data_IF_897156114344
#
_entry.id   IF_897156114344
#
_cell.length_a   1.000
_cell.length_b   1.000
_cell.length_c   1.000
_cell.angle_alpha   90.00
_cell.angle_beta   90.00
_cell.angle_gamma   90.00
#
_symmetry.space_group_name_H-M   'P 1'
#
loop_
_entity.id
_entity.type
_entity.pdbx_description
1 polymer ?
#
# COMPACT_ATOMS: atom_id res chain seq x y z
N UNK A 1 4.41 9.60 72.07
CA UNK A 1 5.34 10.34 71.45
C UNK A 1 4.69 12.10 70.81
N UNK A 2 6.09 12.96 70.82
CA UNK A 2 5.52 13.81 69.59
C UNK A 2 6.16 13.59 68.68
N UNK A 3 5.72 14.32 67.95
CA UNK A 3 5.76 14.50 65.87
C UNK A 3 7.24 14.25 65.71
N UNK A 4 8.20 14.51 66.46
CA UNK A 4 9.76 14.47 66.22
C UNK A 4 10.28 12.73 66.51
N UNK A 5 10.07 12.36 67.64
CA UNK A 5 9.87 10.66 68.03
C UNK A 5 9.35 9.74 67.01
N UNK A 6 8.02 10.40 66.99
CA UNK A 6 6.85 9.53 66.07
C UNK A 6 8.30 9.55 64.25
N UNK A 7 8.20 10.51 64.07
CA UNK A 7 8.82 10.90 62.32
C UNK A 7 10.65 10.18 62.71
N UNK A 8 11.21 10.05 63.60
CA UNK A 8 12.36 9.51 63.93
C UNK A 8 11.86 8.08 64.08
N UNK A 9 11.16 7.54 64.56
CA UNK A 9 10.18 5.84 64.90
C UNK A 9 10.22 5.27 63.52
N UNK A 10 9.48 6.39 62.47
CA UNK A 10 9.46 5.78 61.23
C UNK A 10 10.28 6.26 60.23
N UNK A 11 11.05 6.55 60.60
CA UNK A 11 12.82 7.10 59.80
C UNK A 11 11.91 7.92 58.41
N UNK A 12 11.06 8.71 58.56
CA UNK A 12 10.95 10.18 58.13
C UNK A 12 10.99 11.29 58.92
N UNK A 13 10.67 12.60 57.50
CA UNK A 13 11.17 13.74 58.84
C UNK A 13 9.75 14.51 58.84
N UNK A 14 9.60 14.93 59.94
CA UNK A 14 8.48 15.48 60.87
C UNK A 14 7.59 16.52 59.73
N UNK A 15 8.31 17.03 58.27
CA UNK A 15 7.65 17.76 57.32
C UNK A 15 6.94 17.01 56.76
N UNK A 16 7.42 15.52 56.55
CA UNK A 16 6.49 14.52 55.52
C UNK A 16 5.38 13.79 56.82
N UNK A 17 5.68 13.73 58.04
CA UNK A 17 4.26 13.62 58.91
C UNK A 17 2.96 14.34 58.62
N UNK A 18 3.77 15.95 58.83
CA UNK A 18 2.49 16.80 58.76
C UNK A 18 1.90 16.64 57.38
N UNK A 19 2.90 16.59 56.04
CA UNK A 19 2.29 16.73 54.67
C UNK A 19 1.29 15.14 54.64
N UNK A 20 1.78 14.19 55.16
CA UNK A 20 0.72 12.90 55.35
C UNK A 20 -0.68 13.48 55.90
N UNK A 21 -0.28 13.96 57.11
CA UNK A 21 -2.00 14.35 57.72
C UNK A 21 -2.59 15.34 56.73
N UNK A 22 -2.13 16.19 56.13
CA UNK A 22 -2.85 16.91 55.24
C UNK A 22 -3.52 16.36 54.65
N UNK A 23 -2.69 15.34 53.24
CA UNK A 23 -3.42 14.83 52.74
C UNK A 23 -4.05 13.66 53.31
N UNK A 24 -4.72 13.62 54.71
CA UNK A 24 -5.36 12.75 54.88
C UNK A 24 -4.95 11.22 55.26
N UNK A 25 -3.98 10.94 54.56
CA UNK A 25 -3.03 9.53 54.82
C UNK A 25 -2.82 9.32 56.43
N UNK A 26 -2.78 9.93 57.22
CA UNK A 26 -2.79 10.40 58.89
C UNK A 26 -3.91 10.90 59.54
N UNK A 27 -4.44 9.99 60.16
CA UNK A 27 -5.65 11.00 61.15
C UNK A 27 -5.01 11.95 62.13
N UNK A 28 -5.54 13.29 62.05
CA UNK A 28 -4.76 14.25 63.27
C UNK A 28 -5.12 13.65 64.70
N UNK A 29 -4.00 13.44 65.51
CA UNK A 29 -4.52 13.14 67.15
C UNK A 29 -4.77 14.32 67.67
N UNK A 30 -5.92 13.91 68.62
CA UNK A 30 -6.38 15.18 69.64
C UNK A 30 -5.47 15.95 70.50
N UNK A 31 -5.69 17.32 70.57
CA UNK A 31 -4.85 17.81 71.31
C UNK A 31 -4.64 17.73 72.51
N UNK A 32 -4.00 17.62 73.58
CA UNK A 32 -4.12 18.21 75.06
C UNK A 32 -4.43 18.89 75.02
N UNK A 33 -5.15 19.68 76.28
CA UNK A 33 -5.40 20.87 77.14
C UNK A 33 -4.06 21.61 76.98
N UNK A 34 -2.68 21.58 76.80
CA UNK A 34 -1.55 22.42 76.83
C UNK A 34 -1.09 22.36 75.34
N UNK A 35 -2.31 22.22 74.34
CA UNK A 35 -2.16 22.62 72.71
C UNK A 35 -1.44 22.02 71.74
N UNK A 36 -0.54 20.77 72.65
CA UNK A 36 -0.25 19.93 71.84
C UNK A 36 -0.45 18.74 71.49
N UNK A 37 -0.27 18.01 70.16
CA UNK A 37 -0.45 16.75 69.79
C UNK A 37 0.22 15.86 70.37
N UNK A 38 -0.46 14.42 70.51
CA UNK A 38 0.44 13.22 71.13
C UNK A 38 0.23 12.84 69.97
N UNK A 39 1.21 11.57 69.41
CA UNK A 39 1.27 10.46 69.14
C UNK A 39 1.46 8.83 69.59
N UNK A 40 0.45 8.08 69.16
CA UNK A 40 0.76 6.10 70.05
C UNK A 40 1.27 6.06 69.30
N UNK A 41 1.41 4.35 69.54
CA UNK A 41 2.32 3.47 68.75
C UNK A 41 0.97 2.66 67.53
N UNK A 42 -0.01 3.26 67.59
CA UNK A 42 -1.21 3.27 66.07
C UNK A 42 -0.57 4.01 65.07
N UNK A 43 -0.61 5.28 65.10
CA UNK A 43 0.09 6.43 64.52
C UNK A 43 1.78 6.00 63.70
N UNK A 44 2.38 5.49 64.86
CA UNK A 44 3.72 4.80 64.58
C UNK A 44 3.60 3.67 62.73
N UNK A 45 2.97 2.76 63.42
CA UNK A 45 2.45 1.70 62.90
C UNK A 45 1.77 1.87 61.40
N UNK A 46 0.81 2.69 61.15
CA UNK A 46 0.53 3.61 60.36
C UNK A 46 0.99 4.47 59.39
N UNK A 47 1.85 5.32 59.97
CA UNK A 47 3.12 5.81 59.27
C UNK A 47 3.63 4.82 58.25
N UNK A 48 4.50 4.07 59.30
CA UNK A 48 5.65 2.81 58.52
C UNK A 48 4.92 2.30 57.58
N UNK A 49 3.70 1.95 57.52
CA UNK A 49 2.83 1.20 56.48
C UNK A 49 2.80 2.21 55.31
N UNK A 50 2.27 3.92 55.52
CA UNK A 50 2.30 4.49 54.67
C UNK A 50 3.83 4.22 53.81
N UNK A 51 4.76 4.28 54.47
CA UNK A 51 6.46 4.71 53.77
C UNK A 51 6.39 3.66 53.33
N UNK A 52 5.99 2.12 53.39
CA UNK A 52 5.87 1.08 52.88
C UNK A 52 6.15 0.94 51.74
N UNK A 53 4.51 1.11 51.50
CA UNK A 53 3.86 1.47 50.12
C UNK A 53 4.37 2.28 49.27
N UNK A 54 4.80 3.44 49.96
CA UNK A 54 5.49 4.58 48.93
C UNK A 54 6.59 3.85 48.39
N UNK A 55 7.43 3.17 49.48
CA UNK A 55 9.06 2.61 48.78
C UNK A 55 8.51 1.47 47.85
N UNK A 56 7.75 0.98 47.45
CA UNK A 56 7.29 -0.02 46.68
C UNK A 56 6.77 0.92 45.10
N UNK A 57 6.97 1.72 45.30
CA UNK A 57 6.13 2.88 44.35
C UNK A 57 4.75 3.22 44.21
N UNK A 58 4.09 2.93 44.90
CA UNK A 58 2.73 3.55 45.08
C UNK A 58 2.52 4.68 44.58
N UNK A 59 1.72 5.24 44.83
CA UNK A 59 1.37 7.30 44.70
C UNK A 59 0.67 7.17 45.85
N UNK A 60 0.59 8.85 46.42
CA UNK A 60 -0.03 8.87 47.41
C UNK A 60 -1.54 8.65 47.73
N UNK A 61 -1.73 8.50 46.66
CA UNK A 61 -3.49 8.66 46.07
C UNK A 61 -3.51 6.88 46.46
N UNK A 62 -3.16 5.82 45.51
CA UNK A 62 -3.32 5.14 45.57
C UNK A 62 -3.14 4.46 47.37
N UNK A 63 -2.11 4.82 47.79
CA UNK A 63 -1.73 4.55 49.50
C UNK A 63 -2.93 5.05 50.00
N UNK A 64 -3.76 5.54 49.89
CA UNK A 64 -5.22 6.36 50.72
C UNK A 64 -6.18 5.70 50.29
N UNK A 65 -5.95 5.12 49.16
CA UNK A 65 -7.61 4.13 49.02
C UNK A 65 -7.68 2.75 49.90
N UNK A 66 -5.99 2.38 49.69
CA UNK A 66 -5.54 1.16 49.82
C UNK A 66 -5.57 1.26 51.82
N UNK A 67 -5.61 2.39 52.41
CA UNK A 67 -5.56 2.93 53.82
C UNK A 67 -6.80 3.25 54.11
N UNK A 68 -7.95 3.57 53.41
CA UNK A 68 -9.14 3.96 53.63
C UNK A 68 -10.51 2.30 54.19
N UNK A 69 -10.02 1.41 53.35
CA UNK A 69 -10.69 0.06 52.94
C UNK A 69 -10.75 -0.30 54.27
N UNK A 70 -12.28 -0.32 55.26
CA UNK A 70 -12.65 -0.80 56.11
C UNK A 70 -12.28 -2.46 56.49
N UNK A 71 -11.86 -2.63 57.63
CA UNK A 71 -11.95 -4.31 58.25
C UNK A 71 -11.61 -5.46 57.18
N UNK A 72 -12.44 -6.69 57.21
CA UNK A 72 -11.38 -7.69 56.32
C UNK A 72 -11.13 -7.56 54.85
N UNK A 73 -11.77 -6.34 54.23
CA UNK A 73 -11.94 -5.61 52.78
C UNK A 73 -10.70 -5.24 52.39
N UNK A 74 -9.73 -5.08 53.66
CA UNK A 74 -8.12 -4.08 53.59
C UNK A 74 -7.40 -5.06 53.53
N UNK A 75 -7.40 -6.35 53.29
CA UNK A 75 -6.18 -7.05 52.47
C UNK A 75 -6.57 -7.22 51.30
N UNK A 76 -7.91 -7.50 51.05
CA UNK A 76 -8.02 -7.57 49.65
C UNK A 76 -7.96 -6.45 48.59
N UNK A 77 -7.93 -5.09 49.03
CA UNK A 77 -7.78 -3.62 48.67
C UNK A 77 -6.36 -4.11 48.23
N UNK A 78 -5.65 -4.31 49.13
CA UNK A 78 -4.05 -4.27 49.10
C UNK A 78 -3.50 -5.25 48.13
N UNK A 79 -3.76 -6.45 48.42
CA UNK A 79 -3.15 -7.15 47.34
C UNK A 79 -3.84 -7.38 45.90
N UNK A 80 -4.85 -6.60 45.28
CA UNK A 80 -5.49 -6.39 44.17
C UNK A 80 -4.39 -5.02 43.66
N UNK A 81 -4.08 -3.89 44.68
CA UNK A 81 -3.16 -3.27 44.14
C UNK A 81 -1.51 -3.74 43.97
N UNK A 82 -1.25 -4.00 44.78
CA UNK A 82 -0.15 -5.31 44.80
C UNK A 82 -0.35 -5.97 43.56
N UNK A 83 -0.63 -6.38 43.15
CA UNK A 83 -0.83 -7.53 41.95
C UNK A 83 -0.83 -6.62 40.83
N UNK A 84 -1.58 -5.72 40.63
CA UNK A 84 -1.66 -4.31 39.31
C UNK A 84 0.09 -3.78 39.47
N UNK A 85 0.45 -3.73 40.40
CA UNK A 85 1.85 -3.16 40.45
C UNK A 85 2.90 -4.12 40.30
N UNK A 86 2.67 -5.66 40.57
CA UNK A 86 3.65 -6.31 39.96
C UNK A 86 3.76 -6.81 38.52
N UNK A 87 2.48 -6.77 37.98
CA UNK A 87 2.20 -6.66 36.83
C UNK A 87 3.07 -5.77 35.46
N UNK A 88 2.50 -4.03 36.28
CA UNK A 88 3.27 -3.01 35.82
C UNK A 88 4.61 -3.42 35.70
N UNK A 89 5.72 -3.22 36.89
CA UNK A 89 6.65 -3.67 36.48
C UNK A 89 7.84 -5.29 35.92
N UNK A 90 6.49 -6.09 35.45
CA UNK A 90 6.93 -6.81 34.88
C UNK A 90 6.63 -6.39 33.38
N UNK A 91 5.62 -5.54 33.26
CA UNK A 91 5.71 -4.85 31.73
C UNK A 91 7.04 -3.68 31.62
N UNK A 92 7.35 -3.17 32.52
CA UNK A 92 8.29 -2.27 32.50
C UNK A 92 9.49 -3.23 32.47
N UNK A 93 9.81 -4.44 33.12
CA UNK A 93 11.08 -5.11 32.91
C UNK A 93 11.52 -5.57 31.40
N UNK A 94 9.99 -6.19 31.09
CA UNK A 94 10.18 -6.64 29.32
C UNK A 94 10.64 -5.28 28.52
N UNK A 95 9.83 -4.67 28.54
CA UNK A 95 10.52 -3.45 27.50
C UNK A 95 12.09 -2.75 28.05
N UNK A 96 12.45 -3.13 29.30
CA UNK A 96 13.73 -2.60 29.53
C UNK A 96 14.53 -3.67 29.12
N UNK A 97 14.03 -5.55 29.24
CA UNK A 97 14.58 -6.37 28.18
C UNK A 97 14.97 -6.14 26.93
N UNK A 98 14.00 -5.40 26.10
CA UNK A 98 14.01 -5.76 24.99
C UNK A 98 14.56 -4.15 24.49
N UNK A 99 14.42 -3.44 25.27
CA UNK A 99 15.53 -2.00 24.87
C UNK A 99 17.10 -2.55 24.95
N UNK A 100 17.35 -3.23 26.04
CA UNK A 100 18.80 -3.72 25.85
C UNK A 100 19.02 -4.89 25.39
N UNK A 101 18.09 -5.52 24.44
CA UNK A 101 18.46 -6.53 23.20
C UNK A 101 19.15 -5.79 22.28
N UNK A 102 18.21 -4.53 21.52
CA UNK A 102 18.79 -3.60 20.54
C UNK A 102 19.99 -2.88 21.06
N UNK A 103 20.13 -2.65 22.19
CA UNK A 103 21.33 -1.50 22.31
C UNK A 103 22.39 -2.70 21.52
N UNK A 104 22.25 -3.84 22.35
CA UNK A 104 23.79 -5.04 22.20
C UNK A 104 23.57 -5.20 20.78
N UNK A 105 22.53 -5.40 19.83
CA UNK A 105 22.66 -5.50 18.69
C UNK A 105 23.66 -4.41 17.93
N UNK A 106 23.25 -3.35 18.40
CA UNK A 106 23.98 -2.08 17.94
C UNK A 106 25.11 -2.12 18.49
N UNK A 107 25.73 -2.62 19.52
CA UNK A 107 27.52 -2.48 20.11
C UNK A 107 27.72 -3.57 18.84
N UNK A 108 27.33 -4.59 18.49
CA UNK A 108 27.76 -5.95 17.83
C UNK A 108 28.34 -5.37 16.45
N UNK A 109 26.97 -4.65 16.12
CA UNK A 109 27.43 -4.02 14.86
C UNK A 109 28.79 -3.07 14.33
N UNK A 110 29.00 -2.05 15.63
CA UNK A 110 29.70 -1.46 15.50
C UNK A 110 30.88 -2.22 15.97
N UNK A 111 31.12 -3.17 17.00
CA UNK A 111 32.21 -3.57 16.74
C UNK A 111 32.93 -4.38 15.74
N UNK A 112 31.98 -4.65 14.52
CA UNK A 112 32.11 -5.24 13.34
C UNK A 112 32.46 -4.24 12.56
N UNK A 113 32.68 -2.72 12.31
CA UNK A 113 32.66 -1.97 11.91
C UNK A 113 31.67 -1.40 10.93
N UNK A 114 29.87 -2.48 10.60
CA UNK A 114 29.11 -2.50 10.07
C UNK A 114 27.59 -1.42 10.50
N UNK A 115 28.42 -0.40 11.61
CA UNK A 115 27.46 0.79 11.92
C UNK A 115 26.91 1.34 11.37
N UNK A 116 26.37 1.98 10.44
CA UNK A 116 25.90 3.34 9.43
C UNK A 116 26.53 4.31 9.92
N UNK A 117 26.74 5.63 9.11
CA UNK A 117 27.47 7.13 9.38
C UNK A 117 25.77 6.87 9.86
N UNK A 118 24.81 7.04 9.35
CA UNK A 118 23.44 7.87 9.36
C UNK A 118 22.53 7.05 10.80
N UNK A 119 23.04 6.55 11.25
CA UNK A 119 22.11 6.15 12.64
C UNK A 119 21.89 4.75 12.88
N UNK A 120 21.29 4.51 14.27
CA UNK A 120 20.90 3.12 14.42
C UNK A 120 19.47 2.98 13.68
N UNK A 121 20.16 2.28 12.35
CA UNK A 121 18.61 1.64 11.65
C UNK A 121 18.67 0.35 11.43
N UNK A 122 17.11 -0.31 10.93
CA UNK A 122 16.90 -1.22 10.65
C UNK A 122 17.86 -2.58 10.27
N UNK A 123 17.88 -3.84 10.48
CA UNK A 123 18.89 -4.80 10.26
C UNK A 123 19.25 -5.19 9.01
N UNK A 124 17.78 -4.89 8.01
CA UNK A 124 17.77 -5.15 6.89
C UNK A 124 18.30 -3.63 6.10
N UNK A 125 18.07 -1.91 6.98
CA UNK A 125 18.46 -1.23 5.98
C UNK A 125 20.37 -1.38 6.31
N UNK A 126 20.72 -1.93 7.52
CA UNK A 126 22.06 -1.89 7.71
C UNK A 126 23.04 -2.73 6.94
N UNK A 127 22.00 -3.92 6.61
CA UNK A 127 22.84 -5.05 5.67
C UNK A 127 23.07 -4.38 4.39
N UNK A 128 21.96 -3.55 3.95
CA UNK A 128 21.56 -2.77 2.59
C UNK A 128 22.65 -1.76 2.63
N UNK A 129 23.13 -1.58 3.61
CA UNK A 129 24.46 0.19 3.22
C UNK A 129 25.76 -0.59 3.98
N UNK A 130 25.50 -1.95 3.86
CA UNK A 130 26.53 -2.62 4.48
C UNK A 130 26.98 -3.27 2.43
N UNK A 131 26.37 -3.50 1.62
CA UNK A 131 26.20 -3.90 0.02
C UNK A 131 26.78 -2.44 -0.27
N UNK A 132 26.20 -1.34 -0.30
CA UNK A 132 26.49 0.01 -1.08
C UNK A 132 27.96 0.29 -0.26
N UNK A 133 28.55 0.36 0.66
CA UNK A 133 29.84 0.37 0.98
C UNK A 133 30.60 -0.31 0.43
N UNK A 134 30.34 -1.89 0.45
CA UNK A 134 31.43 -2.83 -0.18
C UNK A 134 31.18 -2.73 -1.71
N UNK A 135 30.27 -1.99 -3.04
CA UNK A 135 30.04 -1.50 -3.99
C UNK A 135 31.11 -0.19 -4.37
N UNK A 136 30.64 0.65 -3.38
CA UNK A 136 31.46 1.65 -3.43
C UNK A 136 33.12 1.24 -2.94
N UNK A 137 33.50 0.57 -2.76
CA UNK A 137 34.56 0.01 -2.34
C UNK A 137 35.45 -0.86 -3.42
N UNK A 138 34.60 -0.60 -4.71
CA UNK A 138 35.11 -1.64 -5.35
C UNK A 138 35.57 -0.27 -6.80
N UNK A 139 34.98 0.77 -6.97
CA UNK A 139 35.02 1.47 -7.57
C UNK A 139 36.76 2.58 -7.64
N UNK A 140 37.02 2.91 -7.91
CA UNK A 140 38.42 3.97 -8.48
C UNK A 140 37.86 5.01 -7.91
N UNK A 141 38.38 5.80 -6.57
CA UNK A 141 37.90 6.90 -6.50
C UNK A 141 37.43 7.22 -5.14
N UNK A 142 37.04 8.84 -4.57
CA UNK A 142 36.20 8.55 -3.25
C UNK A 142 34.58 8.33 -3.77
N UNK A 143 34.18 7.78 -2.30
CA UNK A 143 32.75 7.16 -2.57
C UNK A 143 32.03 8.56 -3.63
N UNK A 144 30.99 8.45 -4.39
CA UNK A 144 30.27 9.59 -4.84
C UNK A 144 29.20 10.07 -3.32
N UNK A 145 29.51 11.58 -3.60
CA UNK A 145 27.80 12.42 -2.49
C UNK A 145 26.99 11.56 -2.73
N UNK A 146 26.52 11.63 -3.99
CA UNK A 146 24.66 11.11 -4.55
C UNK A 146 24.74 9.70 -3.22
N UNK A 147 25.58 9.10 -3.03
CA UNK A 147 25.53 7.68 -2.49
C UNK A 147 25.28 7.54 -1.08
N UNK A 148 26.01 9.07 -0.60
CA UNK A 148 25.81 9.52 0.60
C UNK A 148 24.71 9.75 0.96
N UNK A 149 23.94 11.07 0.15
CA UNK A 149 22.72 11.18 0.30
C UNK A 149 22.00 10.46 0.35
N UNK A 150 21.71 9.36 -0.74
CA UNK A 150 20.98 7.96 -0.69
C UNK A 150 21.03 7.48 0.83
N UNK A 151 21.41 7.49 1.30
CA UNK A 151 21.53 6.55 2.52
C UNK A 151 21.05 7.13 3.85
N UNK A 152 21.05 8.59 3.22
CA UNK A 152 20.93 9.55 4.30
C UNK A 152 18.74 9.71 3.76
N UNK A 153 19.18 9.43 2.48
CA UNK A 153 17.16 9.50 2.86
C UNK A 153 16.45 8.03 2.95
N UNK A 154 17.40 6.85 2.24
CA UNK A 154 16.81 5.90 3.02
C UNK A 154 16.58 5.72 4.45
N UNK A 155 17.39 5.98 5.52
CA UNK A 155 17.46 6.29 6.81
C UNK A 155 15.95 7.25 7.26
N UNK A 156 15.67 8.08 6.48
CA UNK A 156 14.94 9.14 6.92
C UNK A 156 13.38 8.52 6.08
N UNK A 157 13.04 7.58 5.38
CA UNK A 157 12.27 6.98 5.31
C UNK A 157 12.11 5.65 5.70
N UNK A 158 13.00 5.01 6.53
CA UNK A 158 12.55 4.26 7.21
C UNK A 158 11.77 4.55 8.53
N UNK A 159 11.89 6.19 8.68
CA UNK A 159 11.20 6.61 10.12
C UNK A 159 9.81 7.03 10.31
N UNK A 160 9.41 6.39 8.23
CA UNK A 160 8.18 6.83 8.06
C UNK A 160 7.01 6.39 8.86
N UNK A 161 5.68 6.94 9.57
CA UNK A 161 4.45 5.75 10.20
C UNK A 161 4.21 4.92 9.69
N UNK A 162 3.73 4.26 10.38
CA UNK A 162 2.81 2.84 9.77
C UNK A 162 3.87 1.66 9.25
N UNK A 163 5.00 1.33 9.00
CA UNK A 163 6.10 0.79 8.94
C UNK A 163 6.39 0.40 7.72
N UNK A 164 5.34 1.32 6.83
CA UNK A 164 5.47 1.80 5.38
C UNK A 164 6.83 1.95 4.85
N UNK A 165 7.90 2.53 5.19
CA UNK A 165 9.20 3.05 5.39
C UNK A 165 9.93 1.33 5.28
N UNK A 166 9.59 0.60 6.57
CA UNK A 166 10.38 -0.86 6.47
C UNK A 166 9.56 -1.60 5.24
N UNK A 167 8.83 -1.98 4.68
CA UNK A 167 8.34 -2.36 4.14
C UNK A 167 9.03 -2.17 2.57
N UNK A 168 9.14 -0.79 2.28
CA UNK A 168 9.41 -0.22 0.98
C UNK A 168 11.16 -0.43 1.30
N UNK A 169 11.68 -0.65 2.19
CA UNK A 169 13.25 -0.52 2.10
C UNK A 169 13.41 -2.20 2.67
N UNK A 170 12.20 -3.13 2.62
CA UNK A 170 12.53 -4.22 2.49
C UNK A 170 12.63 -5.38 1.29
N UNK A 171 11.67 -4.43 0.50
CA UNK A 171 11.16 -4.51 -1.13
C UNK A 171 12.59 -4.09 -1.61
N UNK A 172 13.29 -2.69 -1.33
CA UNK A 172 14.25 -2.69 -1.96
C UNK A 172 16.13 -3.37 -1.94
N UNK A 173 15.84 -4.07 -0.46
CA UNK A 173 17.07 -4.52 -0.53
C UNK A 173 16.58 -5.84 -1.13
N UNK A 174 15.01 -5.96 -1.28
CA UNK A 174 15.50 -7.64 -1.93
C UNK A 174 15.10 -7.91 -3.43
N UNK A 175 15.65 -6.39 -3.96
CA UNK A 175 15.74 -6.05 -5.42
C UNK A 175 17.27 -5.54 -5.45
N UNK A 176 18.05 -5.70 -4.38
CA UNK A 176 19.54 -5.48 -4.59
C UNK A 176 20.49 -5.81 -4.59
N UNK A 177 20.22 -7.41 -4.38
CA UNK A 177 21.13 -8.33 -4.30
C UNK A 177 21.55 -8.88 -5.23
N UNK A 178 21.64 -8.79 -6.68
CA UNK A 178 22.61 -8.38 -7.75
C UNK A 178 23.59 -7.35 -7.40
N UNK A 179 24.93 -8.15 -7.08
CA UNK A 179 26.29 -6.89 -7.83
C UNK A 179 26.09 -6.27 -8.16
N UNK A 180 26.23 -6.65 -9.68
CA UNK A 180 26.12 -6.07 -10.66
C UNK A 180 25.35 -5.02 -10.88
N UNK A 181 24.22 -5.28 -10.32
CA UNK A 181 23.10 -3.87 -10.12
C UNK A 181 23.70 -3.07 -9.47
N UNK A 182 24.14 -3.12 -8.22
CA UNK A 182 25.02 -2.28 -7.41
C UNK A 182 25.86 -1.19 -7.92
N UNK A 183 26.80 -2.36 -8.65
CA UNK A 183 27.92 -1.67 -9.54
C UNK A 183 27.61 -0.57 -10.65
N UNK A 184 26.52 -0.90 -11.16
CA UNK A 184 25.75 -0.13 -12.14
C UNK A 184 24.88 1.17 -11.79
N UNK A 185 24.67 0.99 -10.34
CA UNK A 185 23.55 2.07 -9.90
C UNK A 185 24.86 3.29 -8.86
N UNK A 186 26.27 2.43 -8.65
CA UNK A 186 27.21 3.56 -8.36
C UNK A 186 27.96 4.43 -9.24
N UNK A 187 27.81 4.14 -10.84
CA UNK A 187 28.57 3.93 -11.85
C UNK A 187 27.41 5.52 -11.90
N UNK A 188 26.33 5.34 -12.31
CA UNK A 188 25.63 6.60 -12.11
C UNK A 188 25.49 7.57 -11.44
N UNK A 189 25.82 7.36 -9.96
CA UNK A 189 26.10 8.00 -8.99
C UNK A 189 27.44 9.16 -9.63
N UNK A 190 28.48 8.47 -9.59
CA UNK A 190 29.67 9.30 -10.01
C UNK A 190 29.06 9.93 -11.10
N UNK A 191 28.76 9.92 -12.36
CA UNK A 191 27.92 10.43 -12.99
C UNK A 191 27.37 11.39 -13.07
N UNK A 192 26.44 11.47 -12.06
CA UNK A 192 25.64 12.80 -11.61
C UNK A 192 26.38 13.75 -10.25
N UNK A 193 27.31 13.17 -9.63
CA UNK A 193 28.05 13.75 -9.03
C UNK A 193 28.82 14.60 -10.30
N UNK A 194 29.28 14.24 -10.92
CA UNK A 194 30.50 14.71 -12.18
C UNK A 194 29.15 16.04 -13.06
N UNK A 195 28.39 15.72 -13.06
CA UNK A 195 27.14 17.00 -13.60
C UNK A 195 27.14 17.47 -12.80
N UNK A 196 26.77 17.39 -11.13
CA UNK A 196 26.25 18.21 -10.54
C UNK A 196 26.47 20.21 -10.86
N UNK A 197 27.55 20.50 -11.28
CA UNK A 197 27.92 22.01 -11.83
C UNK A 197 27.41 22.52 -13.05
N UNK A 198 26.77 21.06 -13.75
CA UNK A 198 26.91 20.54 -15.52
C UNK A 198 25.88 21.61 -15.95
N UNK A 199 25.81 22.55 -17.01
CA UNK A 199 24.97 22.94 -17.50
C UNK A 199 23.81 21.73 -17.65
N UNK A 200 22.34 22.61 -18.57
CA UNK A 200 21.33 22.28 -18.11
C UNK A 200 21.09 21.22 -19.90
N UNK A 201 22.25 22.11 -20.62
CA UNK A 201 22.53 21.63 -22.11
C UNK A 201 23.79 21.05 -22.34
N UNK A 202 24.17 20.38 -21.50
CA UNK A 202 25.84 19.24 -21.80
C UNK A 202 25.00 17.95 -22.10
N UNK A 203 25.73 17.96 -23.30
CA UNK A 203 25.42 16.40 -24.14
C UNK A 203 25.46 15.44 -22.73
N UNK A 204 26.86 14.94 -22.06
CA UNK A 204 26.25 14.31 -20.60
C UNK A 204 25.56 14.29 -19.59
N UNK A 205 24.50 14.99 -20.07
CA UNK A 205 23.07 15.01 -19.39
C UNK A 205 22.18 13.98 -19.29
N UNK A 206 22.03 14.25 -21.22
CA UNK A 206 21.58 13.17 -21.68
C UNK A 206 21.75 12.24 -21.54
N UNK A 207 22.93 11.80 -22.01
CA UNK A 207 23.30 10.20 -21.41
C UNK A 207 23.33 9.80 -19.96
N UNK A 208 23.57 10.71 -19.11
CA UNK A 208 22.98 10.89 -17.78
C UNK A 208 21.71 9.92 -17.49
N UNK A 209 20.82 10.85 -18.01
CA UNK A 209 19.34 10.51 -17.81
C UNK A 209 19.26 8.84 -18.57
N UNK A 210 19.71 8.79 -19.43
CA UNK A 210 19.32 7.61 -20.09
C UNK A 210 19.85 6.64 -19.74
N UNK A 211 21.36 7.10 -18.69
CA UNK A 211 21.98 5.19 -17.88
C UNK A 211 20.74 5.43 -16.86
N UNK A 212 20.11 6.68 -15.99
CA UNK A 212 19.86 6.29 -14.79
C UNK A 212 18.41 5.97 -14.93
N UNK A 213 17.56 6.22 -16.22
CA UNK A 213 16.18 5.57 -16.65
C UNK A 213 16.39 4.24 -16.76
N UNK A 214 17.38 3.49 -17.51
CA UNK A 214 17.55 2.02 -17.68
C UNK A 214 17.84 1.63 -16.57
N UNK A 215 18.51 1.94 -15.51
CA UNK A 215 18.41 1.46 -14.23
C UNK A 215 17.07 1.14 -13.39
N UNK A 216 16.62 2.54 -13.34
CA UNK A 216 15.11 2.72 -12.35
C UNK A 216 14.52 1.54 -13.13
N UNK A 217 14.23 1.54 -14.82
CA UNK A 217 13.31 0.61 -15.28
C UNK A 217 13.75 -0.91 -14.89
N UNK A 218 15.07 -1.21 -14.59
CA UNK A 218 15.21 -2.39 -14.29
C UNK A 218 15.36 -2.72 -12.82
N UNK A 219 15.31 -2.08 -12.01
CA UNK A 219 15.15 -1.91 -10.16
C UNK A 219 13.56 -2.02 -10.65
N UNK A 220 13.14 -1.29 -11.05
CA UNK A 220 11.36 -1.33 -10.74
C UNK A 220 11.15 -2.74 -11.52
N UNK A 221 11.36 -3.48 -12.76
CA UNK A 221 11.16 -4.43 -13.38
C UNK A 221 11.46 -5.70 -12.12
N UNK A 222 12.72 -5.62 -11.52
CA UNK A 222 12.92 -6.87 -10.59
C UNK A 222 12.24 -6.75 -8.95
N UNK A 223 12.00 -5.26 -8.61
CA UNK A 223 11.06 -5.02 -7.15
C UNK A 223 9.55 -5.21 -7.69
N UNK A 224 9.24 -5.06 -8.77
CA UNK A 224 7.31 -5.14 -9.00
C UNK A 224 7.46 -6.16 -9.23
N UNK A 225 6.50 -6.83 -7.62
CA UNK A 225 5.49 -8.05 -7.85
C UNK A 225 4.59 -8.10 -9.33
N UNK A 226 4.26 -9.67 -9.41
CA UNK A 226 3.52 -10.22 -10.40
C UNK A 226 1.80 -8.80 -11.02
N UNK A 227 1.13 -8.76 -9.62
CA UNK A 227 0.25 -8.17 -10.00
C UNK A 227 0.24 -6.20 -10.40
N UNK A 228 1.28 -6.00 -10.00
CA UNK A 228 1.82 -4.34 -10.63
C UNK A 228 2.19 -4.72 -12.06
N UNK A 229 2.88 -5.58 -11.94
CA UNK A 229 3.89 -5.79 -14.38
C UNK A 229 2.45 -5.99 -14.38
N UNK A 230 1.19 -6.55 -14.04
CA UNK A 230 -0.05 -6.49 -15.19
C UNK A 230 -0.39 -5.30 -14.67
N UNK A 231 -0.59 -4.55 -14.13
CA UNK A 231 -1.23 -2.88 -14.03
C UNK A 231 -0.22 -2.22 -14.90
N UNK A 232 0.46 -2.29 -14.77
CA UNK A 232 1.82 -1.36 -16.19
C UNK A 232 1.98 -1.67 -16.83
N UNK A 233 1.69 -3.18 -17.31
CA UNK A 233 1.07 -3.52 -18.90
C UNK A 233 0.03 -3.42 -19.23
N UNK A 234 -1.02 -2.80 -17.99
CA UNK A 234 -2.06 -2.25 -18.39
C UNK A 234 -2.23 -0.82 -19.09
N UNK A 235 -1.49 -0.09 -18.22
CA UNK A 235 -1.05 1.11 -19.01
C UNK A 235 -0.76 1.24 -19.92
N UNK A 236 0.48 0.47 -20.31
CA UNK A 236 1.16 0.89 -21.65
C UNK A 236 0.34 -0.12 -22.27
N UNK A 237 -0.58 -0.55 -22.38
CA UNK A 237 -1.48 -1.11 -23.99
C UNK A 237 -2.71 0.20 -23.46
N UNK A 238 -3.04 0.75 -22.77
CA UNK A 238 -3.94 2.02 -22.65
C UNK A 238 -3.57 3.22 -23.30
N UNK A 239 -2.22 3.42 -22.86
CA UNK A 239 -1.74 4.46 -23.87
C UNK A 239 -1.15 4.18 -25.37
N UNK A 240 -0.70 2.76 -25.21
CA UNK A 240 -0.87 3.10 -27.00
C UNK A 240 -2.11 2.44 -27.96
N UNK A 241 -3.28 2.67 -27.30
CA UNK A 241 -4.54 2.25 -27.46
C UNK A 241 -5.34 3.76 -27.83
N UNK A 242 -5.01 4.90 -26.81
CA UNK A 242 -4.62 6.42 -26.85
C UNK A 242 -4.20 6.88 -28.34
N UNK A 243 -2.79 6.24 -28.74
CA UNK A 243 -2.12 6.78 -30.05
C UNK A 243 -2.95 6.18 -31.23
N UNK A 244 -3.23 4.58 -31.10
CA UNK A 244 -4.00 4.08 -32.38
C UNK A 244 -5.66 4.78 -32.67
N UNK A 245 -5.83 5.43 -31.91
CA UNK A 245 -7.71 6.24 -31.50
C UNK A 245 -7.22 7.35 -32.39
N UNK A 246 -6.77 7.88 -31.62
CA UNK A 246 -5.98 9.00 -32.28
C UNK A 246 -5.41 8.65 -33.82
N UNK A 247 -4.39 8.19 -33.92
CA UNK A 247 -4.03 7.95 -35.59
C UNK A 247 -5.63 7.26 -36.28
N UNK A 248 -6.53 6.71 -35.73
CA UNK A 248 -7.53 6.19 -36.59
C UNK A 248 -7.26 4.47 -36.96
N UNK A 249 -6.05 4.17 -36.23
CA UNK A 249 -5.88 3.14 -36.46
C UNK A 249 -6.75 1.66 -35.68
N UNK A 250 -7.32 0.89 -35.99
CA UNK A 250 -7.86 -0.10 -35.50
C UNK A 250 -6.66 -1.19 -34.78
N UNK A 251 -6.97 -1.84 -33.82
CA UNK A 251 -5.83 -2.89 -33.41
C UNK A 251 -6.47 -4.48 -33.63
N UNK A 252 -5.43 -4.86 -34.11
CA UNK A 252 -5.34 -6.22 -34.54
C UNK A 252 -6.66 -6.53 -35.54
N UNK A 253 -7.42 -5.66 -36.21
CA UNK A 253 -8.64 -6.07 -37.70
C UNK A 253 -7.55 -6.04 -38.63
N UNK A 254 -7.26 -7.52 -39.34
CA UNK A 254 -6.76 -8.13 -40.48
C UNK A 254 -7.54 -7.66 -41.78
N UNK A 255 -6.91 -7.70 -42.63
CA UNK A 255 -7.34 -7.88 -44.42
C UNK A 255 -8.71 -8.93 -44.61
N UNK A 256 -9.73 -8.41 -44.50
CA UNK A 256 -10.71 -8.94 -44.70
C UNK A 256 -11.58 -9.41 -43.30
N UNK A 257 -11.36 -8.95 -42.04
CA UNK A 257 -11.80 -9.58 -40.56
C UNK A 257 -12.74 -8.19 -40.60
N UNK A 258 -14.18 -8.62 -40.09
CA UNK A 258 -14.88 -7.78 -39.66
C UNK A 258 -15.23 -6.99 -38.18
N UNK A 259 -14.69 -5.90 -37.92
CA UNK A 259 -14.84 -5.26 -36.56
C UNK A 259 -16.04 -5.01 -36.07
N UNK A 260 -16.79 -4.97 -35.01
CA UNK A 260 -17.91 -5.01 -34.34
C UNK A 260 -17.87 -3.98 -33.39
N UNK A 261 -18.19 -2.26 -33.23
CA UNK A 261 -17.57 -1.45 -32.31
C UNK A 261 -18.85 -1.61 -31.20
N UNK A 262 -17.94 -1.39 -30.49
CA UNK A 262 -19.04 -1.37 -28.79
C UNK A 262 -18.81 -0.09 -27.75
N UNK A 263 -17.95 0.93 -28.22
CA UNK A 263 -17.51 2.13 -27.32
C UNK A 263 -19.17 3.15 -27.19
N UNK A 264 -19.65 3.04 -28.33
CA UNK A 264 -21.04 3.57 -29.08
C UNK A 264 -21.43 3.75 -27.54
N UNK A 265 -21.68 2.91 -26.92
CA UNK A 265 -22.59 2.47 -26.08
C UNK A 265 -22.61 3.28 -24.25
N UNK A 266 -21.17 3.84 -23.97
CA UNK A 266 -20.69 4.08 -23.28
C UNK A 266 -20.10 5.62 -23.37
N UNK A 267 -20.23 5.95 -24.72
CA UNK A 267 -19.28 7.18 -24.89
C UNK A 267 -20.10 8.34 -23.97
N UNK A 268 -21.25 8.65 -24.19
CA UNK A 268 -21.64 9.81 -23.44
C UNK A 268 -21.75 9.78 -22.00
N UNK A 269 -21.83 8.76 -21.18
CA UNK A 269 -21.33 9.01 -20.21
C UNK A 269 -19.61 8.94 -19.79
N UNK A 270 -19.19 8.60 -20.46
CA UNK A 270 -17.31 8.85 -20.75
C UNK A 270 -17.16 10.26 -20.43
N UNK A 271 -17.87 11.02 -22.03
CA UNK A 271 -17.65 12.34 -21.99
C UNK A 271 -18.16 12.93 -21.54
N UNK A 272 -19.52 12.79 -21.04
CA UNK A 272 -19.99 13.52 -19.41
C UNK A 272 -18.70 13.86 -18.36
N UNK A 273 -18.62 12.29 -17.73
CA UNK A 273 -17.25 12.54 -17.11
C UNK A 273 -15.91 13.44 -17.39
N UNK A 274 -15.46 13.19 -18.37
CA UNK A 274 -14.31 13.68 -18.93
C UNK A 274 -15.09 15.11 -18.76
N UNK A 275 -15.81 15.81 -19.65
CA UNK A 275 -16.37 17.67 -18.98
C UNK A 275 -16.14 17.61 -17.91
N UNK A 276 -16.83 17.06 -16.65
CA UNK A 276 -16.94 17.41 -15.53
C UNK A 276 -15.58 17.58 -15.21
N UNK A 277 -14.68 16.31 -15.20
CA UNK A 277 -13.44 16.42 -14.66
C UNK A 277 -12.42 17.61 -15.43
N UNK A 278 -12.42 18.07 -16.36
CA UNK A 278 -11.66 19.47 -16.76
C UNK A 278 -12.67 20.79 -16.22
N UNK A 279 -14.05 20.57 -16.18
CA UNK A 279 -14.56 21.41 -15.65
C UNK A 279 -13.74 22.05 -14.05
N UNK A 280 -13.73 20.95 -13.30
CA UNK A 280 -13.32 20.57 -11.70
C UNK A 280 -11.40 21.07 -12.05
N UNK A 281 -10.94 20.35 -12.82
CA UNK A 281 -9.57 20.73 -13.04
C UNK A 281 -9.70 22.51 -13.23
N UNK A 282 -10.22 22.89 -14.29
CA UNK A 282 -10.04 24.61 -14.21
C UNK A 282 -10.62 25.39 -12.91
N UNK A 283 -11.36 24.87 -12.19
CA UNK A 283 -12.10 25.19 -10.78
C UNK A 283 -11.44 24.90 -9.85
N UNK A 284 -10.28 24.20 -9.62
CA UNK A 284 -9.07 23.91 -8.83
C UNK A 284 -7.65 24.63 -9.19
N UNK A 285 -7.97 24.96 -10.36
CA UNK A 285 -6.55 26.01 -10.80
C UNK A 285 -7.08 27.38 -10.29
N UNK A 286 -7.81 28.00 -10.02
CA UNK A 286 -7.93 29.25 -9.86
C UNK A 286 -8.83 29.60 -8.06
N UNK A 287 -8.59 28.38 -7.36
CA UNK A 287 -9.15 28.34 -5.98
C UNK A 287 -7.54 28.89 -4.99
N UNK A 288 -7.24 29.19 -3.77
CA UNK A 288 -5.75 30.49 -3.71
C UNK A 288 -4.76 29.58 -3.79
N UNK A 289 -3.60 30.09 -3.92
CA UNK A 289 -2.61 29.73 -4.13
C UNK A 289 -1.63 29.65 -3.00
N UNK A 290 -2.79 29.68 -1.87
CA UNK A 290 -1.86 29.76 -0.70
C UNK A 290 -1.08 28.33 -0.21
N UNK A 291 -0.99 27.32 -0.91
CA UNK A 291 -0.08 26.39 -0.64
C UNK A 291 -0.08 25.33 -1.95
N UNK A 292 0.99 26.18 -2.71
CA UNK A 292 1.72 26.32 -3.86
C UNK A 292 1.54 24.75 -4.49
N UNK A 293 2.61 23.62 -3.39
CA UNK A 293 3.08 22.31 -3.48
C UNK A 293 1.74 21.88 -3.22
N UNK A 294 0.88 21.57 -2.70
CA UNK A 294 -0.95 20.96 -2.84
C UNK A 294 -1.46 21.01 -3.92
N UNK A 295 -1.67 22.81 -4.25
CA UNK A 295 -1.97 23.02 -6.42
C UNK A 295 -1.24 21.96 -7.11
N UNK A 296 -0.28 21.76 -7.01
CA UNK A 296 0.36 21.36 -7.94
C UNK A 296 0.21 19.90 -8.05
N UNK A 297 0.39 19.44 -6.83
CA UNK A 297 -0.29 17.63 -6.37
C UNK A 297 -1.70 17.22 -7.02
N UNK A 298 -2.40 18.34 -6.40
CA UNK A 298 -4.26 18.35 -6.90
C UNK A 298 -4.18 17.97 -8.51
N UNK A 299 -3.16 19.34 -9.10
CA UNK A 299 -3.19 19.00 -10.42
C UNK A 299 -2.79 18.46 -11.46
N UNK A 300 -1.72 18.06 -11.00
CA UNK A 300 -1.32 16.33 -11.23
C UNK A 300 -2.03 15.49 -11.47
N UNK A 301 -2.87 15.30 -10.31
CA UNK A 301 -3.37 14.08 -10.22
C UNK A 301 -4.48 13.97 -10.84
N UNK A 302 -5.29 15.20 -11.13
CA UNK A 302 -6.41 15.73 -11.99
C UNK A 302 -6.18 15.55 -12.94
N UNK A 303 -4.93 15.70 -13.72
CA UNK A 303 -4.16 15.88 -15.43
C UNK A 303 -3.96 14.03 -16.07
N UNK A 304 -4.06 13.64 -14.53
CA UNK A 304 -4.00 12.03 -14.78
C UNK A 304 -4.43 11.17 -14.69
N UNK A 305 -6.09 11.73 -14.06
CA UNK A 305 -7.51 11.36 -13.54
C UNK A 305 -7.86 11.58 -15.08
N UNK A 306 -7.78 12.84 -15.67
CA UNK A 306 -7.93 12.86 -17.09
C UNK A 306 -7.89 11.84 -18.29
N UNK A 307 -6.26 11.54 -17.68
CA UNK A 307 -6.07 11.00 -18.72
C UNK A 307 -6.19 9.72 -19.15
N UNK A 308 -6.36 8.71 -17.72
CA UNK A 308 -6.83 7.39 -17.35
C UNK A 308 -8.29 7.29 -17.99
N UNK A 309 -8.74 8.19 -17.97
CA UNK A 309 -10.35 7.85 -18.20
C UNK A 309 -10.39 8.19 -19.92
N UNK A 310 -9.68 8.77 -20.10
CA UNK A 310 -10.00 9.25 -21.61
C UNK A 310 -9.11 8.05 -22.51
N UNK A 311 -7.65 7.56 -21.98
CA UNK A 311 -6.97 6.09 -22.35
C UNK A 311 -7.84 5.29 -22.19
N UNK A 312 -8.79 4.97 -20.94
CA UNK A 312 -9.67 3.51 -20.86
C UNK A 312 -10.43 3.77 -22.19
N UNK A 313 -11.40 4.80 -22.37
CA UNK A 313 -12.05 5.07 -23.58
C UNK A 313 -11.48 4.72 -25.02
N UNK A 314 -10.55 5.14 -25.57
CA UNK A 314 -9.83 5.18 -26.68
C UNK A 314 -8.99 3.92 -26.56
N UNK A 315 -9.12 2.96 -25.02
CA UNK A 315 -9.19 1.44 -25.34
C UNK A 315 -10.31 0.73 -25.92
N UNK A 316 -11.31 1.21 -25.52
CA UNK A 316 -12.66 0.23 -26.45
C UNK A 316 -12.89 0.61 -27.13
N UNK A 317 -12.66 1.95 -27.59
CA UNK A 317 -12.63 2.38 -29.49
C UNK A 317 -11.88 1.67 -30.21
N UNK A 318 -10.64 1.80 -29.79
CA UNK A 318 -9.25 1.42 -30.78
C UNK A 318 -9.42 0.01 -30.82
N UNK A 319 -10.04 -0.70 -29.71
CA UNK A 319 -9.74 -2.15 -29.65
C UNK A 319 -11.74 -2.69 -29.73
N UNK A 320 -11.84 -2.97 -30.90
CA UNK A 320 -13.24 -3.41 -31.33
C UNK A 320 -13.25 -4.96 -31.30
N UNK A 321 -14.60 -5.62 -31.08
CA UNK A 321 -14.74 -6.98 -31.57
C UNK A 321 -14.41 -7.40 -32.75
N UNK A 322 -13.64 -8.49 -32.52
CA UNK A 322 -13.28 -8.74 -34.48
C UNK A 322 -13.70 -10.02 -35.23
N UNK A 323 -14.48 -9.95 -35.68
CA UNK A 323 -14.65 -12.11 -36.31
C UNK A 323 -13.62 -11.45 -37.41
N UNK A 324 -12.55 -12.69 -37.10
CA UNK A 324 -11.69 -13.21 -38.62
C UNK A 324 -12.66 -13.53 -39.76
N UNK A 325 -11.81 -13.06 -40.88
CA UNK A 325 -12.59 -13.92 -41.91
C UNK A 325 -12.74 -15.19 -42.18
N UNK A 326 -11.75 -16.19 -41.00
CA UNK A 326 -11.64 -17.31 -40.98
C UNK A 326 -12.82 -18.41 -39.93
N UNK A 327 -13.90 -17.34 -39.86
CA UNK A 327 -14.69 -17.43 -38.68
C UNK A 327 -14.40 -17.65 -36.99
N UNK A 328 -13.20 -16.79 -36.74
CA UNK A 328 -12.69 -17.15 -35.14
C UNK A 328 -13.69 -15.58 -34.81
N UNK A 329 -13.29 -15.50 -33.47
CA UNK A 329 -14.27 -14.22 -33.20
C UNK A 329 -13.43 -13.97 -31.47
N UNK A 330 -12.95 -12.87 -31.72
CA UNK A 330 -12.38 -12.18 -30.77
C UNK A 330 -13.18 -11.27 -29.99
N UNK A 331 -13.08 -11.54 -28.86
CA UNK A 331 -14.46 -10.76 -27.99
C UNK A 331 -13.48 -9.85 -27.03
N UNK A 332 -13.83 -8.53 -26.52
CA UNK A 332 -12.80 -7.13 -26.16
C UNK A 332 -13.24 -6.30 -25.40
N UNK A 333 -13.40 -5.97 -24.39
CA UNK A 333 -13.35 -5.00 -23.48
C UNK A 333 -12.17 -3.91 -23.30
N UNK A 334 -11.98 -3.18 -24.15
CA UNK A 334 -10.74 -1.90 -23.60
C UNK A 334 -9.44 -3.19 -24.16
N UNK A 335 -8.30 -2.46 -22.78
CA UNK A 335 -7.02 -3.58 -22.55
C UNK A 335 -7.65 -4.70 -21.27
N UNK A 336 -8.71 -3.79 -20.88
CA UNK A 336 -9.48 -5.20 -19.89
C UNK A 336 -9.38 -6.36 -19.91
N UNK A 337 -10.08 -7.08 -20.98
CA UNK A 337 -10.57 -8.00 -21.33
C UNK A 337 -10.14 -8.50 -22.84
N UNK A 338 -9.62 -9.62 -23.05
CA UNK A 338 -9.66 -10.42 -24.56
C UNK A 338 -9.31 -11.32 -24.31
N UNK A 339 -10.29 -12.13 -25.01
CA UNK A 339 -10.86 -13.69 -25.54
C UNK A 339 -11.05 -13.61 -26.23
N UNK A 340 -10.16 -14.85 -26.90
CA UNK A 340 -10.13 -15.79 -28.58
C UNK A 340 -10.97 -16.71 -28.44
N UNK A 341 -12.12 -16.68 -29.03
CA UNK A 341 -12.61 -18.05 -29.45
C UNK A 341 -12.73 -18.36 -30.87
N UNK A 342 -11.93 -19.61 -31.29
CA UNK A 342 -11.34 -20.33 -32.35
C UNK A 342 -12.66 -20.91 -33.03
N UNK A 343 -12.36 -20.58 -34.11
CA UNK A 343 -13.42 -20.73 -35.21
C UNK A 343 -14.07 -22.40 -35.30
N UNK A 344 -15.73 -22.17 -35.56
CA UNK A 344 -16.03 -23.44 -35.64
C UNK A 344 -16.51 -23.71 -34.19
N UNK A 345 -15.98 -23.23 -32.83
CA UNK A 345 -16.70 -23.31 -31.68
C UNK A 345 -17.76 -22.74 -31.37
N UNK A 346 -18.35 -21.65 -32.29
CA UNK A 346 -19.67 -21.03 -32.09
C UNK A 346 -21.14 -22.09 -32.43
N UNK A 347 -21.78 -22.03 -31.43
CA UNK A 347 -23.27 -23.00 -31.92
C UNK A 347 -24.12 -22.40 -32.25
N UNK A 348 -24.47 -21.30 -31.55
CA UNK A 348 -25.14 -20.12 -31.94
C UNK A 348 -24.70 -19.15 -31.57
N UNK A 349 -26.00 -18.20 -32.14
CA UNK A 349 -25.84 -16.60 -32.00
C UNK A 349 -27.16 -15.94 -31.93
N UNK A 350 -27.28 -15.04 -30.89
CA UNK A 350 -28.66 -14.67 -30.82
C UNK A 350 -28.32 -13.37 -30.83
N UNK A 351 -29.44 -12.26 -31.06
CA UNK A 351 -29.47 -10.65 -31.04
C UNK A 351 -30.67 -10.64 -30.22
N UNK A 352 -30.11 -10.47 -28.95
CA UNK A 352 -31.05 -10.26 -28.11
C UNK A 352 -30.30 -9.20 -27.06
N UNK A 353 -31.55 -8.34 -26.55
CA UNK A 353 -31.02 -7.14 -25.52
C UNK A 353 -31.03 -7.24 -24.11
N UNK A 354 -30.34 -7.45 -23.06
CA UNK A 354 -30.15 -8.29 -22.01
C UNK A 354 -29.67 -6.76 -20.50
N UNK A 355 -29.87 -7.23 -19.68
CA UNK A 355 -29.54 -6.49 -19.07
C UNK A 355 -28.64 -7.05 -17.55
N UNK A 356 -28.27 -7.77 -17.41
CA UNK A 356 -27.55 -8.64 -16.42
C UNK A 356 -26.88 -7.72 -14.74
N UNK A 357 -27.57 -8.09 -13.79
CA UNK A 357 -27.51 -7.33 -12.77
C UNK A 357 -26.03 -6.94 -12.11
N UNK A 358 -24.93 -7.25 -12.80
CA UNK A 358 -23.96 -7.49 -12.53
C UNK A 358 -23.09 -6.09 -12.91
N UNK A 359 -21.44 -6.32 -12.57
CA UNK A 359 -20.51 -5.32 -13.27
C UNK A 359 -20.11 -5.46 -14.89
N UNK A 360 -20.02 -4.36 -15.54
CA UNK A 360 -19.45 -4.37 -16.90
C UNK A 360 -18.79 -5.46 -17.57
N UNK A 361 -18.14 -6.28 -16.55
CA UNK A 361 -16.95 -7.62 -17.09
C UNK A 361 -17.49 -7.88 -15.51
N UNK A 362 -18.00 -9.24 -16.31
CA UNK A 362 -18.43 -10.38 -15.24
C UNK A 362 -18.11 -11.57 -15.67
N UNK A 363 -17.79 -12.79 -14.70
CA UNK A 363 -17.71 -14.06 -15.12
C UNK A 363 -18.64 -15.25 -13.81
N UNK A 364 -19.87 -15.36 -14.45
CA UNK A 364 -20.54 -16.15 -13.50
C UNK A 364 -21.11 -17.72 -14.07
N UNK A 365 -21.14 -18.51 -13.18
CA UNK A 365 -21.40 -19.60 -13.78
C UNK A 365 -21.36 -20.10 -14.91
N UNK A 366 -20.65 -19.79 -15.73
CA UNK A 366 -19.58 -20.06 -17.41
C UNK A 366 -20.69 -19.50 -18.00
N UNK A 367 -20.93 -18.16 -17.78
CA UNK A 367 -21.52 -17.07 -18.70
C UNK A 367 -20.60 -15.84 -18.72
N UNK A 368 -19.70 -15.43 -19.22
CA UNK A 368 -19.10 -13.83 -19.52
C UNK A 368 -20.18 -13.01 -19.63
N UNK A 369 -20.45 -12.07 -19.34
CA UNK A 369 -21.55 -10.41 -19.17
C UNK A 369 -20.24 -9.47 -19.40
N UNK A 370 -20.30 -8.96 -20.96
CA UNK A 370 -19.38 -7.64 -21.16
C UNK A 370 -20.71 -6.50 -21.44
N UNK A 371 -20.96 -5.90 -20.41
CA UNK A 371 -22.51 -5.06 -20.52
C UNK A 371 -22.13 -3.98 -20.60
N UNK A 372 -22.07 -2.71 -21.39
CA UNK A 372 -21.84 -1.26 -21.87
C UNK A 372 -23.27 -0.70 -21.71
N UNK A 373 -23.06 0.38 -20.58
CA UNK A 373 -24.02 0.93 -19.86
C UNK A 373 -25.31 0.38 -19.53
N UNK A 374 -24.76 -1.27 -18.88
CA UNK A 374 -25.89 -1.97 -18.12
C UNK A 374 -26.46 -3.27 -19.35
N UNK A 375 -26.41 -3.13 -20.20
CA UNK A 375 -26.76 -3.84 -21.05
C UNK A 375 -25.64 -4.51 -21.98
N UNK A 376 -26.04 -5.90 -22.75
CA UNK A 376 -25.46 -6.57 -23.90
C UNK A 376 -26.89 -6.83 -24.44
N UNK A 377 -25.76 -6.83 -25.74
CA UNK A 377 -26.83 -7.22 -27.36
C UNK A 377 -27.05 -7.95 -28.26
N UNK A 378 -25.65 -8.84 -27.79
CA UNK A 378 -25.61 -10.23 -28.71
C UNK A 378 -25.12 -11.13 -27.44
N UNK A 379 -25.58 -12.39 -27.54
CA UNK A 379 -25.12 -14.10 -26.83
C UNK A 379 -24.72 -14.46 -28.12
N UNK A 380 -23.92 -14.88 -27.64
CA UNK A 380 -23.05 -16.13 -28.24
C UNK A 380 -22.68 -17.79 -27.63
N UNK A 381 -23.49 -19.06 -28.21
CA UNK A 381 -23.05 -20.23 -27.25
C UNK A 381 -22.29 -20.59 -27.31
N UNK A 382 -21.19 -21.42 -27.10
CA UNK A 382 -20.08 -21.78 -27.57
C UNK A 382 -20.23 -23.62 -27.34
N UNK A 383 -20.05 -24.32 -28.33
CA UNK A 383 -19.70 -25.71 -27.94
C UNK A 383 -18.77 -26.77 -27.13
N UNK A 384 -17.88 -25.77 -26.77
CA UNK A 384 -16.75 -25.87 -25.80
C UNK A 384 -16.35 -24.36 -24.87
N UNK A 385 -16.17 -24.59 -24.09
CA UNK A 385 -15.76 -23.66 -23.05
C UNK A 385 -14.13 -23.05 -23.12
N UNK A 386 -14.11 -21.67 -23.22
CA UNK A 386 -13.29 -21.18 -23.82
C UNK A 386 -12.40 -20.39 -21.97
N UNK A 387 -11.58 -20.12 -22.05
CA UNK A 387 -10.48 -19.32 -20.45
C UNK A 387 -10.60 -18.41 -20.89
N UNK A 388 -11.26 -17.29 -19.86
CA UNK A 388 -11.42 -16.26 -19.59
C UNK A 388 -10.45 -15.73 -18.86
N UNK A 389 -9.76 -15.17 -18.81
CA UNK A 389 -8.60 -14.19 -18.00
C UNK A 389 -9.31 -13.07 -17.22
N UNK A 390 -9.43 -12.99 -16.36
CA UNK A 390 -9.96 -11.50 -15.73
C UNK A 390 -8.62 -10.74 -15.16
N UNK A 391 -9.13 -9.28 -15.08
CA UNK A 391 -8.14 -8.12 -15.04
C UNK A 391 -7.26 -8.74 -13.87
N UNK A 392 -7.59 -8.98 -12.85
CA UNK A 392 -6.63 -9.44 -11.68
C UNK A 392 -5.69 -10.86 -11.77
N UNK A 393 -5.80 -11.95 -12.48
CA UNK A 393 -5.66 -12.88 -13.50
C UNK A 393 -6.11 -13.91 -12.93
N UNK A 394 -7.47 -14.24 -12.36
CA UNK A 394 -8.21 -14.94 -11.85
C UNK A 394 -8.51 -15.87 -12.93
N UNK A 395 -8.11 -17.35 -13.34
CA UNK A 395 -8.92 -18.11 -14.95
C UNK A 395 -10.16 -18.67 -14.83
N UNK A 396 -11.19 -17.95 -15.50
CA UNK A 396 -12.41 -19.14 -15.70
C UNK A 396 -13.10 -19.15 -16.87
N UNK A 397 -13.95 -20.22 -16.88
CA UNK A 397 -14.40 -21.01 -18.49
C UNK A 397 -15.75 -20.54 -18.77
N UNK A 398 -15.83 -20.02 -19.99
CA UNK A 398 -17.42 -19.64 -20.35
C UNK A 398 -17.42 -20.00 -21.45
N UNK A 399 -19.42 -20.46 -21.58
CA UNK A 399 -19.60 -21.50 -21.99
C UNK A 399 -20.21 -20.71 -22.95
N UNK A 400 -21.16 -19.44 -22.58
CA UNK A 400 -21.85 -18.16 -22.81
C UNK A 400 -21.30 -17.06 -23.00
N UNK A 401 -21.11 -16.12 -24.29
CA UNK A 401 -20.73 -15.29 -23.84
C UNK A 401 -21.61 -13.89 -24.40
N UNK A 402 -21.85 -13.16 -23.53
CA UNK A 402 -22.59 -11.86 -23.71
C UNK A 402 -22.11 -10.92 -24.00
N UNK A 403 -21.76 -10.19 -25.35
CA UNK A 403 -21.85 -8.65 -25.23
C UNK A 403 -22.31 -7.89 -25.90
N UNK A 404 -22.35 -6.12 -25.44
CA UNK A 404 -22.91 -5.46 -26.59
C UNK A 404 -21.70 -5.38 -27.58
N UNK A 405 -22.77 -4.57 -28.70
CA UNK A 405 -22.43 -4.47 -29.82
C UNK A 405 -23.04 -2.82 -30.61
N UNK A 406 -22.72 -2.07 -30.72
CA UNK A 406 -23.60 -0.91 -31.18
C UNK A 406 -24.16 -0.96 -33.16
N UNK A 407 -23.92 -1.99 -33.37
CA UNK A 407 -25.13 -2.68 -34.49
C UNK A 407 -25.07 -4.05 -33.95
N UNK A 408 -25.98 -4.42 -33.24
CA UNK A 408 -26.29 -5.76 -32.64
C UNK A 408 -26.64 -7.14 -34.11
N UNK A 409 -27.44 -6.39 -35.31
CA UNK A 409 -27.81 -6.81 -36.47
C UNK A 409 -26.67 -7.29 -37.35
N UNK A 410 -25.61 -6.55 -37.89
CA UNK A 410 -24.81 -6.32 -38.58
C UNK A 410 -23.66 -7.57 -37.82
N UNK A 411 -23.77 -7.49 -36.38
CA UNK A 411 -22.98 -8.32 -35.45
C UNK A 411 -23.04 -9.62 -35.63
N UNK A 412 -24.32 -10.00 -35.50
CA UNK A 412 -25.25 -11.53 -35.61
C UNK A 412 -25.14 -11.80 -37.33
N UNK A 413 -25.35 -11.30 -38.09
CA UNK A 413 -25.28 -10.82 -39.20
C UNK A 413 -23.80 -12.22 -40.03
N UNK A 414 -22.47 -11.25 -38.88
CA UNK A 414 -21.28 -11.59 -39.86
C UNK A 414 -20.90 -12.93 -38.74
N UNK A 415 -21.64 -13.01 -37.42
CA UNK A 415 -20.99 -14.19 -36.82
C UNK A 415 -22.21 -15.23 -36.91
N UNK A 416 -23.23 -15.20 -37.75
CA UNK A 416 -24.34 -16.06 -38.15
C UNK A 416 -23.86 -16.96 -39.52
N UNK A 417 -22.63 -15.84 -40.00
CA UNK A 417 -22.63 -16.61 -41.52
C UNK A 417 -21.51 -17.79 -41.47
N UNK A 418 -20.73 -17.83 -40.56
CA UNK A 418 -19.47 -18.48 -40.39
C UNK A 418 -19.90 -19.92 -39.16
N UNK A 419 -21.22 -19.71 -38.54
CA UNK A 419 -21.46 -20.83 -38.15
C UNK A 419 -22.56 -21.85 -38.99
N UNK A 420 -22.80 -21.12 -39.95
CA UNK A 420 -23.54 -22.11 -41.29
C UNK A 420 -22.25 -22.80 -42.13
N UNK A 421 -21.32 -22.03 -42.43
CA UNK A 421 -19.94 -22.67 -43.29
C UNK A 421 -19.16 -23.48 -42.17
N UNK A 422 -19.01 -23.31 -41.13
CA UNK A 422 -18.74 -24.41 -40.21
C UNK A 422 -19.67 -25.88 -40.17
N UNK A 423 -20.88 -25.66 -39.82
CA UNK A 423 -22.03 -26.77 -40.14
C UNK A 423 -21.75 -27.49 -41.60
N UNK A 424 -21.91 -26.28 -42.93
CA UNK A 424 -21.67 -27.30 -43.84
C UNK A 424 -20.55 -28.06 -43.95
N UNK A 425 -18.85 -27.21 -43.81
CA UNK A 425 -17.56 -28.07 -43.34
C UNK A 425 -17.51 -29.80 -42.77
N UNK A 426 -18.36 -29.82 -41.72
CA UNK A 426 -18.54 -31.05 -41.08
C UNK A 426 -19.47 -31.91 -41.88
N UNK A 427 -20.01 -31.85 -42.57
CA UNK A 427 -21.62 -32.69 -43.31
C UNK A 427 -20.66 -32.43 -44.70
N UNK A 428 -19.54 -33.57 -45.10
CA UNK A 428 -19.09 -33.84 -46.55
C UNK A 428 -18.00 -35.19 -46.36
N UNK A 429 -17.96 -36.27 -47.22
CA UNK A 429 -18.93 -36.65 -48.09
C UNK A 429 -18.83 -37.84 -47.32
N UNK A 430 -19.87 -38.74 -46.92
CA UNK A 430 -20.04 -40.53 -46.28
C UNK A 430 -19.72 -40.70 -47.63
N UNK A 431 -18.19 -41.68 -47.80
CA UNK A 431 -17.77 -42.49 -48.65
C UNK A 431 -18.59 -43.87 -49.17
N UNK A 432 -19.21 -43.86 -50.21
CA UNK A 432 -19.82 -44.76 -50.77
C UNK A 432 -18.77 -46.19 -51.07
#
# INVERSE_FOLDING_TARGET
MRIGELAALAGVTTRTVRHYHHLGLLPEPARRANGYREYGLRDAVALARVRRLTELGLSLEEVRDVLAAPGPDAGRELCEVLAELDADLARQEEALRGRRARVRELLELAERGELPAEGPVSAELAALFGEMARAGARLPGPEPAMAAKERELLALLETAPDGAGRELVAALGGAGGDPAAMDRMYRVYALLDELSEADVDDPRVARAARAAAGEAARAVAAAVPLPVRRLVAHEVRVVASLVQWAARRPHGVGSGDRAVPYAGGQAALVYGLLFAAVVETAVLAVLPAEWPVVHAAVLVLDVWGVALVLGFHAACAARPHVVGADGSLRVRYGALVDVAVPAGSVTAVRVEHRFPPGRTVEVSGGVLDLAVGGRTTVTVELGAPVEVVRPLGGRERARVLRLYADDPRAAGAALRGHVVDGAAGRAGPERG
#
